data_IF_901895191448
#
_entry.id   IF_901895191448
#
_cell.length_a   1.000
_cell.length_b   1.000
_cell.length_c   1.000
_cell.angle_alpha   90.00
_cell.angle_beta   90.00
_cell.angle_gamma   90.00
#
_symmetry.space_group_name_H-M   'P 1'
#
loop_
_entity.id
_entity.type
_entity.pdbx_description
1 polymer ?
#
# COMPACT_ATOMS: atom_id res chain seq x y z
N UNK A 1 57.81 -15.67 21.34
CA UNK A 1 55.98 -15.11 21.93
C UNK A 1 56.10 -14.06 21.59
N UNK A 2 56.97 -12.56 22.30
CA UNK A 2 57.63 -11.41 22.11
C UNK A 2 57.05 -10.41 20.65
N UNK A 3 57.47 -11.24 19.66
CA UNK A 3 57.84 -11.32 18.28
C UNK A 3 55.51 -10.55 18.04
N UNK A 4 55.58 -12.07 17.95
CA UNK A 4 54.10 -12.55 17.59
C UNK A 4 53.15 -11.55 18.01
N UNK A 5 53.27 -11.26 19.59
CA UNK A 5 52.35 -10.44 20.40
C UNK A 5 52.36 -9.08 19.88
N UNK A 6 53.95 -8.16 19.76
CA UNK A 6 54.15 -6.86 19.07
C UNK A 6 53.22 -7.31 17.41
N UNK A 7 53.74 -8.04 16.74
CA UNK A 7 52.96 -7.94 15.44
C UNK A 7 51.38 -7.88 15.19
N UNK A 8 50.73 -9.05 16.16
CA UNK A 8 49.36 -8.64 16.56
C UNK A 8 48.61 -7.77 16.86
N UNK A 9 49.75 -6.69 17.86
CA UNK A 9 49.27 -5.37 18.85
C UNK A 9 48.97 -4.53 17.42
N UNK A 10 50.49 -4.33 16.80
CA UNK A 10 50.26 -3.63 15.47
C UNK A 10 49.42 -3.38 14.21
N UNK A 11 49.10 -4.29 14.01
CA UNK A 11 48.22 -5.22 13.62
C UNK A 11 46.81 -4.62 13.89
N UNK A 12 46.02 -4.58 15.18
CA UNK A 12 44.97 -4.21 15.87
C UNK A 12 44.93 -3.18 15.74
N UNK A 13 46.40 -2.10 16.34
CA UNK A 13 46.32 -0.55 16.50
C UNK A 13 45.91 0.17 15.02
N UNK A 14 46.61 -0.54 13.52
CA UNK A 14 46.40 -0.38 12.29
C UNK A 14 44.61 -0.19 11.65
N UNK A 15 44.74 -1.20 12.21
CA UNK A 15 42.71 -1.97 11.69
C UNK A 15 41.95 -0.81 12.67
N UNK A 16 42.32 -0.62 14.15
CA UNK A 16 41.53 0.36 14.54
C UNK A 16 41.48 2.15 13.83
N UNK A 17 42.45 2.07 13.76
CA UNK A 17 42.58 3.36 13.50
C UNK A 17 41.99 3.92 12.02
N UNK A 18 42.13 3.09 10.85
CA UNK A 18 41.32 2.56 9.55
C UNK A 18 39.98 2.70 9.90
N UNK A 19 39.49 1.81 10.51
CA UNK A 19 38.22 2.00 11.24
C UNK A 19 37.29 2.99 11.63
N UNK A 20 38.29 3.84 12.38
CA UNK A 20 37.97 5.16 13.13
C UNK A 20 37.90 5.81 12.62
N UNK A 21 38.52 5.97 11.43
CA UNK A 21 39.11 7.34 10.30
C UNK A 21 37.77 6.97 8.99
N UNK A 22 37.88 5.67 8.57
CA UNK A 22 36.07 5.70 7.52
C UNK A 22 34.94 5.79 8.78
N UNK A 23 34.90 5.25 9.89
CA UNK A 23 33.52 5.70 10.67
C UNK A 23 33.48 6.61 10.82
N UNK A 24 34.43 7.72 11.15
CA UNK A 24 34.84 9.28 11.30
C UNK A 24 34.49 10.19 9.24
N UNK A 25 34.77 9.49 8.60
CA UNK A 25 34.61 9.98 7.06
C UNK A 25 32.84 9.84 7.01
N UNK A 26 32.28 8.49 7.51
CA UNK A 26 31.00 8.78 7.03
C UNK A 26 30.23 9.30 7.78
N UNK A 27 30.59 9.79 8.89
CA UNK A 27 29.35 10.45 9.96
C UNK A 27 29.48 11.92 9.32
N UNK A 28 30.79 12.15 8.99
CA UNK A 28 30.87 13.66 8.41
C UNK A 28 29.71 13.51 7.12
N UNK A 29 30.40 12.58 6.19
CA UNK A 29 29.28 12.29 4.78
C UNK A 29 28.40 12.19 5.00
N UNK A 30 27.30 11.74 6.04
CA UNK A 30 26.01 11.60 6.34
C UNK A 30 25.65 12.51 6.92
N UNK A 31 26.07 13.30 7.69
CA UNK A 31 25.81 14.59 8.27
C UNK A 31 25.89 15.48 6.99
N UNK A 32 26.44 15.45 6.14
CA UNK A 32 26.18 16.73 5.04
C UNK A 32 25.42 16.24 4.08
N UNK A 33 25.07 14.71 3.52
CA UNK A 33 24.09 14.01 2.86
C UNK A 33 22.89 14.35 3.66
N UNK A 34 22.18 14.24 4.64
CA UNK A 34 21.10 14.78 5.51
C UNK A 34 20.57 15.95 5.41
N UNK A 35 21.95 17.10 4.87
CA UNK A 35 21.65 19.06 4.95
C UNK A 35 21.36 18.94 3.39
N UNK A 36 21.62 17.94 2.11
CA UNK A 36 21.91 18.72 0.96
C UNK A 36 20.85 18.01 0.18
N UNK A 37 19.65 17.20 0.52
CA UNK A 37 18.41 16.65 0.00
C UNK A 37 17.75 17.81 -0.41
N UNK A 38 17.47 18.54 -1.47
CA UNK A 38 16.22 19.52 -1.92
C UNK A 38 14.89 18.51 -1.09
N UNK A 39 14.24 19.16 -0.05
CA UNK A 39 13.09 18.01 -0.09
C UNK A 39 12.22 19.32 0.11
N UNK A 40 10.84 19.57 -1.07
CA UNK A 40 10.04 20.28 -0.65
C UNK A 40 9.09 20.13 0.59
N UNK A 41 9.65 21.21 1.08
CA UNK A 41 9.06 20.86 2.78
C UNK A 41 7.26 20.84 2.94
N UNK A 42 6.40 19.44 3.41
CA UNK A 42 5.71 19.21 3.76
C UNK A 42 5.18 20.81 4.22
N UNK A 43 3.54 21.22 4.38
CA UNK A 43 3.45 22.29 5.14
C UNK A 43 2.72 21.93 6.53
N UNK A 44 3.00 20.19 7.11
CA UNK A 44 2.45 19.74 8.24
C UNK A 44 3.96 19.42 8.95
N UNK A 45 4.28 20.21 10.11
CA UNK A 45 5.78 20.34 10.47
C UNK A 45 6.09 18.77 11.45
N UNK A 46 5.00 17.80 11.51
CA UNK A 46 4.93 16.58 12.05
C UNK A 46 5.52 15.46 10.97
N UNK A 47 5.15 15.61 10.00
CA UNK A 47 5.64 15.33 8.56
C UNK A 47 7.31 15.78 7.80
N UNK A 48 7.27 16.82 8.04
CA UNK A 48 8.73 17.36 7.84
C UNK A 48 10.00 16.42 9.18
N UNK A 49 9.53 16.52 10.65
CA UNK A 49 10.24 15.32 11.77
C UNK A 49 10.27 13.95 11.06
N UNK A 50 9.13 13.48 10.86
CA UNK A 50 9.18 12.11 10.09
C UNK A 50 10.15 11.86 8.74
N UNK A 51 10.27 12.43 7.95
CA UNK A 51 10.99 12.79 7.05
C UNK A 51 12.69 13.04 7.64
N UNK A 52 12.84 14.09 8.40
CA UNK A 52 13.82 14.49 9.24
C UNK A 52 14.76 13.31 9.50
N UNK A 53 13.83 12.31 9.96
CA UNK A 53 14.26 11.05 10.70
C UNK A 53 14.91 10.15 9.46
N UNK A 54 13.89 9.95 8.73
CA UNK A 54 14.13 8.63 7.68
C UNK A 54 15.39 8.99 6.95
N UNK A 55 16.08 10.47 6.77
CA UNK A 55 17.07 11.08 6.20
C UNK A 55 17.49 11.13 6.92
N UNK A 56 18.07 11.55 8.11
CA UNK A 56 19.49 11.28 9.19
C UNK A 56 19.82 9.99 9.21
N UNK A 57 19.00 9.19 9.72
CA UNK A 57 19.15 7.62 9.94
C UNK A 57 19.26 6.88 8.70
N UNK A 58 19.49 7.16 7.61
CA UNK A 58 19.74 6.58 6.65
C UNK A 58 19.15 5.85 5.64
N UNK A 59 17.93 5.44 5.81
CA UNK A 59 16.60 4.76 5.55
C UNK A 59 16.78 4.87 4.16
N UNK A 60 16.91 6.14 3.49
CA UNK A 60 16.56 6.12 2.26
C UNK A 60 18.04 5.45 1.28
N UNK A 61 19.25 5.42 2.04
CA UNK A 61 20.24 4.14 1.82
C UNK A 61 20.13 3.02 0.59
N UNK A 62 18.97 2.34 1.33
CA UNK A 62 18.33 0.73 1.13
C UNK A 62 17.70 0.96 0.83
N UNK A 63 16.12 2.16 0.71
CA UNK A 63 14.99 2.05 0.92
C UNK A 63 14.24 3.36 -0.45
N UNK A 64 15.74 3.86 -0.97
CA UNK A 64 14.75 4.39 -2.18
C UNK A 64 15.93 4.00 -3.40
N UNK A 65 15.86 4.14 -4.60
CA UNK A 65 16.92 3.78 -6.04
C UNK A 65 17.66 4.87 -6.09
N UNK A 66 18.13 5.98 -5.77
CA UNK A 66 18.62 7.16 -5.81
C UNK A 66 19.14 7.65 -4.50
N UNK A 67 19.45 6.96 -3.86
CA UNK A 67 20.69 6.86 -2.46
C UNK A 67 22.03 7.70 -3.13
N UNK A 68 22.64 8.45 -2.93
CA UNK A 68 23.99 9.19 -3.07
C UNK A 68 24.73 8.63 -2.21
N UNK A 69 25.61 7.41 -2.94
CA UNK A 69 26.29 6.31 -2.13
C UNK A 69 28.20 7.34 -2.16
N UNK A 70 28.39 6.52 -1.01
CA UNK A 70 30.26 7.88 -0.64
C UNK A 70 30.75 6.74 -1.29
N UNK A 71 31.86 7.33 -1.57
CA UNK A 71 33.13 7.20 -2.47
C UNK A 71 33.50 5.54 -2.40
N UNK A 72 33.43 4.90 -1.37
CA UNK A 72 34.02 3.37 -1.19
C UNK A 72 33.05 2.32 -1.26
N UNK A 73 31.87 2.88 -1.83
CA UNK A 73 30.79 1.85 -2.55
C UNK A 73 31.17 1.40 -3.77
N UNK A 74 32.21 2.27 -4.57
CA UNK A 74 32.57 1.21 -6.02
C UNK A 74 33.97 0.34 -5.34
N UNK A 75 34.20 0.41 -3.88
CA UNK A 75 35.25 -0.69 -3.92
C UNK A 75 35.09 -2.51 -3.79
N UNK A 76 35.61 -3.32 -4.84
CA UNK A 76 34.45 -4.36 -5.13
C UNK A 76 34.25 -5.37 -3.97
N UNK A 77 34.55 -5.42 -2.52
CA UNK A 77 33.66 -5.78 -1.37
C UNK A 77 32.54 -4.68 -1.46
N UNK A 78 33.15 -3.73 -0.98
CA UNK A 78 32.05 -2.85 -0.58
C UNK A 78 31.21 -2.67 -1.17
N UNK A 79 31.11 -2.46 -2.48
CA UNK A 79 30.40 -2.96 -3.90
C UNK A 79 29.40 -3.86 -3.36
N UNK A 80 29.72 -4.83 -3.44
CA UNK A 80 29.20 -6.40 -3.28
C UNK A 80 28.26 -6.10 -2.59
N UNK A 81 28.83 -6.11 -1.18
CA UNK A 81 27.54 -5.96 0.58
C UNK A 81 26.90 -4.78 0.28
N UNK A 82 26.94 -3.60 -0.17
CA UNK A 82 26.31 -2.29 -0.17
C UNK A 82 25.02 -2.95 -0.87
N UNK A 83 25.82 -2.85 -2.48
CA UNK A 83 24.48 -3.62 -3.81
C UNK A 83 23.46 -4.55 -3.29
N UNK A 84 23.77 -5.58 -2.29
CA UNK A 84 23.29 -6.59 -1.52
C UNK A 84 22.13 -6.05 -0.92
N UNK A 85 22.55 -5.38 0.00
CA UNK A 85 21.66 -4.52 1.39
C UNK A 85 20.97 -3.42 0.62
N UNK A 86 21.13 -2.97 -0.19
CA UNK A 86 20.13 -2.10 -1.30
C UNK A 86 19.18 -2.62 -1.65
N UNK A 87 19.53 -3.64 -2.67
CA UNK A 87 18.32 -4.80 -3.41
C UNK A 87 17.55 -5.35 -2.68
N UNK A 88 18.32 -6.04 -1.73
CA UNK A 88 17.20 -6.61 -0.49
C UNK A 88 16.59 -5.51 0.19
N UNK A 89 17.00 -4.37 0.87
CA UNK A 89 16.24 -3.46 1.26
C UNK A 89 15.08 -2.26 0.75
N UNK A 90 15.64 -2.32 -0.94
CA UNK A 90 14.68 -1.84 -1.78
C UNK A 90 13.87 -3.03 -1.92
N UNK A 91 13.95 -3.89 -2.31
CA UNK A 91 12.43 -4.75 -2.94
C UNK A 91 11.57 -5.29 -1.35
N UNK A 92 12.04 -5.46 -0.08
CA UNK A 92 11.46 -5.69 1.23
C UNK A 92 10.82 -4.15 1.25
N UNK A 93 11.20 -3.15 0.87
CA UNK A 93 10.99 -2.21 0.87
C UNK A 93 11.12 -0.94 0.72
N UNK A 94 10.19 -0.27 -0.08
CA UNK A 94 10.22 1.10 -0.78
C UNK A 94 9.25 2.39 -0.29
N UNK A 95 10.42 3.43 0.09
CA UNK A 95 10.08 4.81 0.78
C UNK A 95 9.34 5.40 0.15
N UNK A 96 9.66 5.63 -1.20
CA UNK A 96 9.28 6.72 -2.06
C UNK A 96 7.96 7.25 -1.73
N UNK A 97 6.74 5.43 -1.80
CA UNK A 97 5.67 6.07 -1.79
C UNK A 97 5.17 7.09 0.10
N UNK A 98 5.64 6.38 0.86
CA UNK A 98 5.82 7.15 1.79
C UNK A 98 6.34 8.59 2.00
N UNK A 99 7.44 8.70 1.46
CA UNK A 99 7.92 10.49 0.99
C UNK A 99 7.33 10.90 0.39
N UNK A 100 6.32 10.34 -1.01
CA UNK A 100 5.37 11.42 -1.51
C UNK A 100 4.13 12.03 -0.82
N UNK A 101 3.69 10.56 0.13
CA UNK A 101 2.46 11.06 0.80
C UNK A 101 2.83 12.04 1.69
N UNK A 102 4.39 12.05 2.63
CA UNK A 102 4.24 13.13 4.18
C UNK A 102 4.88 14.45 3.09
N UNK A 103 5.04 14.26 1.53
CA UNK A 103 5.44 15.69 1.03
C UNK A 103 4.19 16.68 0.38
N UNK A 104 3.31 15.49 0.40
CA UNK A 104 1.75 15.81 -0.60
C UNK A 104 1.01 15.93 0.86
N UNK A 105 1.29 16.06 1.92
CA UNK A 105 0.27 15.82 2.94
C UNK A 105 -1.16 14.82 2.82
N UNK A 106 -0.76 14.02 1.97
CA UNK A 106 -1.48 12.81 1.67
C UNK A 106 -1.71 11.50 2.76
N UNK A 107 -2.69 10.72 2.81
CA UNK A 107 -2.20 10.10 4.10
C UNK A 107 -1.46 8.53 2.96
N UNK A 108 -0.57 8.18 3.94
CA UNK A 108 0.52 6.98 3.75
C UNK A 108 0.13 5.88 3.90
N UNK A 109 -0.29 5.09 2.91
CA UNK A 109 -0.69 3.56 2.62
C UNK A 109 -0.15 2.61 4.16
N UNK A 110 -1.59 2.24 4.30
CA UNK A 110 -1.50 1.49 6.00
C UNK A 110 -0.97 0.21 5.95
N UNK A 111 -0.20 -0.21 4.21
CA UNK A 111 0.97 -1.87 4.52
C UNK A 111 2.26 -1.08 4.70
N UNK A 112 2.69 0.55 4.14
CA UNK A 112 3.87 0.96 4.41
C UNK A 112 3.89 1.57 5.83
N UNK A 113 2.68 1.86 6.26
CA UNK A 113 2.61 2.37 8.13
C UNK A 113 3.15 0.69 8.85
N UNK A 114 2.23 -0.40 8.53
CA UNK A 114 2.41 -1.51 9.02
C UNK A 114 3.92 -2.36 9.34
N UNK A 115 4.80 -1.83 8.03
CA UNK A 115 6.41 -1.98 7.75
C UNK A 115 6.82 -1.35 8.85
N UNK A 116 6.80 -0.41 8.65
CA UNK A 116 7.71 0.56 9.56
C UNK A 116 7.53 0.62 10.83
N UNK A 117 6.14 0.14 11.46
CA UNK A 117 5.64 -0.28 12.62
C UNK A 117 6.53 -1.38 13.01
N UNK A 118 6.32 -2.39 12.60
CA UNK A 118 7.15 -3.81 12.50
C UNK A 118 8.21 -3.66 13.12
N UNK A 119 8.78 -2.81 11.97
CA UNK A 119 10.57 -2.77 12.25
C UNK A 119 10.86 -1.08 13.04
N UNK A 120 9.94 -0.69 13.81
CA UNK A 120 9.82 -0.05 15.09
C UNK A 120 10.22 -0.97 16.61
N UNK A 121 9.37 -1.70 16.36
CA UNK A 121 8.48 -2.01 17.40
C UNK A 121 9.33 -3.14 17.68
N UNK A 122 10.06 -3.60 16.69
CA UNK A 122 11.10 -5.21 17.16
C UNK A 122 12.76 -4.51 16.70
N UNK A 123 12.84 -3.29 16.57
CA UNK A 123 14.07 -2.47 16.21
C UNK A 123 15.43 -3.25 15.01
N UNK A 124 14.54 -4.26 14.23
CA UNK A 124 15.07 -5.19 13.24
C UNK A 124 15.97 -4.03 12.62
N UNK A 125 15.48 -2.86 12.38
CA UNK A 125 15.97 -1.72 11.31
C UNK A 125 17.17 -0.52 12.33
N UNK A 126 18.21 0.47 12.03
CA UNK A 126 19.25 -0.60 10.89
C UNK A 126 19.39 -1.75 11.04
N UNK A 127 20.05 -2.65 10.23
CA UNK A 127 20.43 -3.98 10.32
C UNK A 127 21.68 -3.14 11.12
N UNK A 128 22.39 -4.53 12.18
CA UNK A 128 23.81 -4.38 13.07
C UNK A 128 24.86 -4.17 11.32
N UNK A 129 24.84 -4.52 10.44
CA UNK A 129 26.20 -4.42 9.35
C UNK A 129 26.15 -3.12 9.14
N UNK A 130 24.59 -2.31 9.38
CA UNK A 130 24.85 -1.16 8.66
C UNK A 130 25.44 0.06 9.87
N UNK A 131 24.59 -0.01 10.74
CA UNK A 131 25.29 0.90 11.82
C UNK A 131 26.60 0.38 12.54
N UNK A 132 27.40 -0.83 12.23
CA UNK A 132 28.91 -1.05 12.32
C UNK A 132 29.47 0.11 11.73
N UNK A 133 29.62 0.75 10.47
CA UNK A 133 30.11 1.67 9.78
C UNK A 133 29.05 3.11 10.45
N UNK A 134 27.78 2.94 10.25
CA UNK A 134 26.77 3.82 10.13
C UNK A 134 26.11 4.30 11.70
N UNK A 135 27.39 4.24 12.83
CA UNK A 135 26.62 3.77 13.98
C UNK A 135 26.02 4.86 15.18
N UNK A 136 25.95 6.48 13.98
CA UNK A 136 24.84 7.31 14.56
C UNK A 136 23.39 7.20 13.49
N UNK A 137 23.41 6.64 13.06
CA UNK A 137 22.12 6.21 11.82
C UNK A 137 21.40 5.12 12.45
N UNK A 138 21.36 4.62 14.04
CA UNK A 138 21.39 3.93 14.86
C UNK A 138 19.78 4.63 15.14
N UNK A 139 18.45 4.37 15.17
CA UNK A 139 17.19 4.71 15.60
C UNK A 139 17.32 5.21 17.52
N UNK A 140 16.84 5.92 18.22
CA UNK A 140 16.78 6.18 19.40
C UNK A 140 15.63 5.59 20.26
N UNK A 141 15.21 5.33 20.93
CA UNK A 141 14.00 5.45 21.77
C UNK A 141 13.14 6.69 21.73
N UNK A 142 13.94 7.64 21.48
CA UNK A 142 12.53 9.03 21.41
C UNK A 142 12.23 9.04 19.88
N UNK A 143 12.66 8.93 18.96
CA UNK A 143 12.82 8.93 17.93
C UNK A 143 12.12 7.58 17.55
N UNK A 144 12.06 6.58 17.82
CA UNK A 144 11.25 5.38 17.71
C UNK A 144 9.75 5.26 18.54
N UNK A 145 9.65 5.85 19.50
CA UNK A 145 8.55 6.44 19.72
C UNK A 145 7.92 7.41 19.73
N UNK A 146 8.16 8.28 18.97
CA UNK A 146 7.89 9.44 17.97
C UNK A 146 7.30 9.07 16.56
N UNK A 147 7.91 8.16 16.21
CA UNK A 147 7.43 7.70 14.52
C UNK A 147 6.52 6.46 14.75
N UNK A 148 6.18 5.84 16.11
CA UNK A 148 5.52 5.28 16.19
C UNK A 148 4.07 5.88 16.69
N UNK A 149 4.06 6.83 17.49
CA UNK A 149 3.30 7.78 17.58
C UNK A 149 2.36 8.56 16.32
N UNK A 150 3.68 8.74 15.37
CA UNK A 150 3.00 9.25 13.98
C UNK A 150 2.18 8.28 13.31
N UNK A 151 2.97 7.26 13.32
CA UNK A 151 1.93 5.57 12.71
C UNK A 151 0.44 5.93 13.31
N UNK A 152 0.43 5.54 14.67
CA UNK A 152 -1.37 5.79 15.43
C UNK A 152 -1.94 6.75 14.81
N UNK A 153 -1.58 8.06 14.97
CA UNK A 153 -2.09 9.10 14.43
C UNK A 153 -2.64 9.22 13.18
N UNK A 154 -2.01 8.77 12.12
CA UNK A 154 -1.73 8.64 10.34
C UNK A 154 -2.91 7.64 10.36
N UNK A 155 -3.04 6.77 11.46
CA UNK A 155 -4.43 5.72 11.41
C UNK A 155 -5.31 5.73 11.70
N UNK A 156 -5.49 6.57 13.00
CA UNK A 156 -6.79 7.49 13.72
C UNK A 156 -7.59 8.41 12.80
N UNK A 157 -6.61 9.24 11.81
CA UNK A 157 -7.11 10.23 11.21
C UNK A 157 -7.39 9.69 9.87
N UNK A 158 -6.90 8.80 9.34
CA UNK A 158 -7.24 8.35 8.09
C UNK A 158 -7.90 7.59 7.63
N UNK A 159 -8.09 6.33 8.60
CA UNK A 159 -7.98 4.72 8.63
C UNK A 159 -8.99 4.21 9.14
N UNK A 160 -9.18 4.48 10.16
CA UNK A 160 -10.32 4.10 11.79
C UNK A 160 -11.60 4.77 11.13
N UNK A 161 -12.48 4.20 11.30
CA UNK A 161 -13.97 4.69 10.99
C UNK A 161 -14.41 5.23 12.14
N UNK A 162 -15.37 6.15 12.06
CA UNK A 162 -15.97 6.85 13.19
C UNK A 162 -16.67 6.00 14.24
N UNK A 163 -17.09 4.96 13.78
CA UNK A 163 -17.48 3.77 14.78
C UNK A 163 -16.87 2.58 15.28
N UNK A 164 -15.06 2.73 14.96
CA UNK A 164 -14.28 2.17 15.74
C UNK A 164 -14.14 2.60 17.17
N UNK A 165 -13.87 1.56 17.98
CA UNK A 165 -13.79 1.52 19.37
C UNK A 165 -12.60 2.31 19.52
N UNK A 166 -12.13 3.21 20.33
CA UNK A 166 -11.00 4.18 20.50
C UNK A 166 -9.92 2.97 20.92
N UNK A 167 -9.92 2.01 21.45
CA UNK A 167 -8.80 1.16 21.61
C UNK A 167 -8.38 0.72 20.58
N UNK A 168 -8.84 0.67 19.58
CA UNK A 168 -8.76 -0.07 18.24
C UNK A 168 -8.54 0.42 16.59
N UNK A 169 -8.38 1.91 17.50
CA UNK A 169 -8.28 2.88 16.06
C UNK A 169 -6.79 2.77 15.68
N UNK A 170 -5.88 2.54 16.58
CA UNK A 170 -4.26 1.90 15.98
C UNK A 170 -4.56 0.33 15.53
N UNK A 171 -5.27 -0.17 15.47
CA UNK A 171 -4.63 -1.46 15.06
C UNK A 171 -4.35 -1.68 13.41
N UNK A 172 -3.64 -2.37 12.77
CA UNK A 172 -3.42 -2.59 11.45
C UNK A 172 -4.45 -2.87 10.62
N UNK A 173 -5.53 -3.44 11.47
CA UNK A 173 -6.53 -4.15 11.21
C UNK A 173 -7.65 -3.37 11.72
N UNK A 174 -8.46 -2.25 10.89
CA UNK A 174 -9.55 -2.11 11.14
C UNK A 174 -11.04 -2.96 11.26
N UNK A 175 -11.94 -2.75 11.90
CA UNK A 175 -13.18 -3.17 11.82
C UNK A 175 -14.08 -2.51 10.70
N UNK A 176 -15.14 -3.38 10.13
CA UNK A 176 -15.74 -2.80 8.74
C UNK A 176 -16.64 -2.15 9.35
N UNK A 177 -16.82 -0.77 8.97
CA UNK A 177 -17.83 0.23 9.48
C UNK A 177 -19.07 -0.59 8.97
N UNK A 178 -19.98 -0.43 10.50
CA UNK A 178 -21.38 -0.50 10.21
C UNK A 178 -22.43 0.33 9.08
N UNK A 179 -22.13 1.29 8.72
CA UNK A 179 -22.65 2.29 7.74
C UNK A 179 -21.74 2.84 7.22
N UNK A 180 -21.91 3.15 6.07
CA UNK A 180 -21.23 3.98 4.73
C UNK A 180 -22.27 4.99 4.25
N UNK A 181 -22.04 6.38 4.13
CA UNK A 181 -23.17 7.22 3.58
C UNK A 181 -23.75 7.25 2.28
N UNK A 182 -24.83 6.98 2.08
CA UNK A 182 -25.71 6.35 0.86
C UNK A 182 -27.26 7.04 1.03
N UNK A 183 -27.14 7.22 -0.49
CA UNK A 183 -29.07 7.39 -0.63
C UNK A 183 -29.75 6.32 -0.88
N UNK A 184 -30.53 5.83 0.22
CA UNK A 184 -30.99 4.88 0.38
C UNK A 184 -32.37 4.49 -0.51
N UNK A 185 -32.86 5.70 -1.52
CA UNK A 185 -33.40 5.45 -2.58
C UNK A 185 -32.97 4.90 -3.74
N UNK A 186 -31.36 5.08 -3.78
CA UNK A 186 -30.36 4.48 -5.22
C UNK A 186 -29.76 3.28 -4.62
N UNK A 187 -30.14 2.82 -3.51
CA UNK A 187 -29.41 1.81 -2.76
C UNK A 187 -30.95 0.75 -2.97
N UNK A 188 -31.93 1.09 -3.24
CA UNK A 188 -32.84 0.40 -3.56
C UNK A 188 -32.71 -0.02 -5.09
N UNK A 189 -32.98 1.00 -5.63
CA UNK A 189 -32.89 1.03 -6.95
C UNK A 189 -31.81 -0.24 -7.51
N UNK A 190 -30.26 0.50 -6.86
CA UNK A 190 -29.57 -0.65 -7.27
C UNK A 190 -29.28 -2.37 -7.33
N UNK A 191 -30.10 -2.46 -5.89
CA UNK A 191 -30.74 -3.61 -5.63
C UNK A 191 -31.60 -4.32 -6.59
N UNK A 192 -32.54 -3.57 -6.75
CA UNK A 192 -33.40 -4.01 -7.61
C UNK A 192 -33.06 -4.10 -9.25
N UNK A 193 -31.99 -3.44 -9.61
CA UNK A 193 -30.85 -3.36 -11.00
C UNK A 193 -29.86 -5.04 -10.43
N UNK A 194 -29.34 -4.86 -9.63
CA UNK A 194 -29.12 -5.94 -9.52
C UNK A 194 -29.07 -7.72 -9.61
N UNK A 195 -30.95 -7.46 -9.28
CA UNK A 195 -31.34 -8.53 -9.62
C UNK A 195 -31.98 -8.95 -10.94
N UNK A 196 -31.62 -7.67 -11.65
CA UNK A 196 -32.42 -7.50 -12.86
C UNK A 196 -31.89 -8.05 -14.37
N UNK A 197 -32.31 -9.29 -14.61
CA UNK A 197 -32.31 -10.28 -15.95
C UNK A 197 -32.27 -9.56 -16.93
N UNK A 198 -32.56 -8.53 -17.32
CA UNK A 198 -32.72 -7.72 -18.75
C UNK A 198 -31.80 -6.86 -18.81
N UNK A 199 -30.79 -6.44 -17.70
CA UNK A 199 -29.25 -6.15 -17.77
C UNK A 199 -28.62 -7.18 -19.06
N UNK A 200 -29.23 -8.34 -19.12
CA UNK A 200 -28.34 -9.23 -19.68
C UNK A 200 -29.06 -9.54 -21.68
N UNK A 201 -28.78 -9.65 -22.70
CA UNK A 201 -28.95 -9.40 -24.00
C UNK A 201 -30.43 -10.57 -24.05
N UNK A 202 -29.99 -12.10 -23.76
CA UNK A 202 -31.19 -12.31 -23.58
C UNK A 202 -32.21 -12.53 -22.55
N UNK A 203 -31.92 -11.23 -21.44
CA UNK A 203 -32.94 -11.19 -20.33
C UNK A 203 -32.78 -12.68 -19.40
N UNK A 204 -31.51 -13.47 -19.20
CA UNK A 204 -31.57 -14.79 -18.28
C UNK A 204 -30.29 -14.32 -17.47
N UNK A 205 -29.85 -13.65 -17.29
CA UNK A 205 -28.89 -13.24 -16.23
C UNK A 205 -28.91 -11.61 -15.82
N UNK A 206 -27.97 -11.69 -14.33
CA UNK A 206 -28.12 -10.43 -13.89
C UNK A 206 -26.94 -10.46 -12.56
N UNK A 207 -26.35 -9.57 -12.07
CA UNK A 207 -25.44 -9.73 -11.06
C UNK A 207 -25.73 -10.48 -10.15
N UNK A 208 -26.52 -11.14 -9.43
CA UNK A 208 -27.16 -11.87 -8.57
C UNK A 208 -27.03 -13.11 -8.86
N UNK A 209 -26.68 -13.50 -10.62
CA UNK A 209 -26.26 -15.05 -11.06
C UNK A 209 -24.94 -15.26 -10.72
N UNK A 210 -23.78 -14.27 -11.02
CA UNK A 210 -22.73 -14.64 -10.68
C UNK A 210 -21.86 -14.38 -9.78
N UNK A 211 -22.56 -13.31 -8.49
CA UNK A 211 -22.38 -12.64 -7.47
C UNK A 211 -23.56 -13.13 -6.43
N UNK A 212 -23.67 -14.43 -6.09
CA UNK A 212 -24.97 -14.54 -5.32
C UNK A 212 -24.58 -13.90 -3.75
N UNK A 213 -25.39 -13.04 -3.43
CA UNK A 213 -25.45 -13.21 -2.27
C UNK A 213 -25.52 -13.69 -1.12
N UNK A 214 -26.74 -14.26 -1.01
CA UNK A 214 -27.21 -15.72 -0.36
C UNK A 214 -25.93 -16.75 -0.32
N UNK A 215 -25.34 -16.71 -1.18
CA UNK A 215 -23.54 -17.54 -1.20
C UNK A 215 -22.50 -17.07 -0.82
N UNK A 216 -22.14 -15.99 -0.25
CA UNK A 216 -21.16 -15.49 0.06
C UNK A 216 -20.64 -14.13 -1.18
N UNK A 217 -21.92 -13.49 -2.05
CA UNK A 217 -21.48 -12.90 -2.75
C UNK A 217 -20.51 -13.51 -4.35
N UNK A 218 -20.48 -14.76 -4.47
CA UNK A 218 -19.94 -15.53 -5.68
C UNK A 218 -21.27 -16.95 -6.12
N UNK A 219 -20.49 -17.31 -6.96
CA UNK A 219 -21.40 -18.28 -7.79
C UNK A 219 -20.83 -19.91 -7.52
N UNK A 220 -19.60 -20.09 -6.46
CA UNK A 220 -18.67 -21.54 -6.18
C UNK A 220 -18.23 -22.04 -6.93
N UNK A 221 -17.63 -21.33 -8.13
CA UNK A 221 -17.26 -21.83 -9.54
C UNK A 221 -15.62 -21.80 -9.93
N UNK A 222 -15.46 -22.87 -10.66
CA UNK A 222 -13.86 -22.46 -10.79
C UNK A 222 -13.67 -21.13 -11.74
N UNK A 223 -14.85 -21.26 -12.85
CA UNK A 223 -14.79 -19.36 -13.59
C UNK A 223 -16.32 -20.04 -14.05
N UNK A 224 -16.72 -18.29 -14.02
CA UNK A 224 -18.24 -18.19 -14.24
C UNK A 224 -19.11 -18.69 -15.19
N UNK A 225 -19.78 -18.97 -15.65
CA UNK A 225 -20.83 -19.63 -16.87
C UNK A 225 -21.58 -17.99 -17.04
N UNK A 226 -21.75 -17.09 -17.82
CA UNK A 226 -22.26 -16.45 -18.88
C UNK A 226 -23.38 -16.93 -19.78
N UNK A 227 -24.24 -15.87 -20.60
CA UNK A 227 -24.99 -16.02 -21.45
C UNK A 227 -24.64 -17.26 -22.43
N UNK A 228 -25.95 -17.98 -22.93
CA UNK A 228 -25.90 -19.45 -23.51
C UNK A 228 -25.17 -20.58 -23.05
N UNK A 229 -24.11 -20.37 -21.54
CA UNK A 229 -23.58 -21.20 -21.14
C UNK A 229 -21.88 -21.25 -21.41
N UNK A 230 -21.72 -19.21 -21.88
CA UNK A 230 -20.36 -19.70 -21.70
C UNK A 230 -19.60 -19.14 -20.97
N UNK A 231 -18.55 -19.99 -21.01
CA UNK A 231 -17.77 -20.14 -20.08
C UNK A 231 -16.66 -18.97 -19.76
N UNK A 232 -16.22 -18.13 -18.97
CA UNK A 232 -14.94 -17.29 -18.22
C UNK A 232 -13.90 -17.80 -18.09
N UNK A 233 -12.78 -16.75 -18.07
CA UNK A 233 -11.56 -17.04 -17.84
C UNK A 233 -11.04 -17.14 -16.49
N UNK A 234 -11.91 -16.54 -15.92
CA UNK A 234 -11.91 -16.34 -14.50
C UNK A 234 -12.63 -16.53 -13.30
N UNK A 235 -12.61 -16.82 -12.14
CA UNK A 235 -13.50 -16.86 -10.84
C UNK A 235 -13.92 -15.48 -11.10
N UNK A 236 -14.94 -15.70 -10.39
CA UNK A 236 -16.03 -14.50 -9.88
C UNK A 236 -15.48 -13.82 -8.32
N UNK A 237 -15.03 -12.92 -8.60
CA UNK A 237 -14.77 -12.41 -6.77
C UNK A 237 -15.95 -12.20 -6.39
N UNK A 238 -15.94 -11.99 -5.20
CA UNK A 238 -16.92 -11.75 -3.73
C UNK A 238 -17.02 -10.10 -4.27
N UNK A 239 -18.68 -10.19 -4.31
CA UNK A 239 -19.32 -8.80 -3.95
C UNK A 239 -19.28 -8.18 -2.56
N UNK A 240 -19.03 -8.51 -1.75
CA UNK A 240 -18.49 -8.23 -0.38
C UNK A 240 -17.56 -7.59 -0.06
N UNK A 241 -17.74 -6.58 0.78
CA UNK A 241 -16.63 -5.45 1.03
C UNK A 241 -15.75 -5.06 0.01
N UNK A 242 -16.33 -5.28 -1.48
CA UNK A 242 -15.49 -5.13 -2.60
C UNK A 242 -15.42 -3.21 -2.60
N UNK A 243 -16.27 -2.32 -2.09
CA UNK A 243 -16.02 -0.67 -1.83
C UNK A 243 -15.15 -0.71 -1.34
N UNK A 244 -14.11 -1.36 -0.78
CA UNK A 244 -13.51 -1.10 0.15
C UNK A 244 -12.25 -1.92 -0.56
N UNK A 245 -11.79 -2.21 -1.70
CA UNK A 245 -11.15 -2.56 -2.52
C UNK A 245 -10.08 -1.55 -3.63
N UNK A 246 -9.12 -1.30 -3.29
CA UNK A 246 -8.32 -0.18 -4.17
C UNK A 246 -8.62 0.20 -5.73
N UNK A 247 -8.83 -0.77 -6.08
CA UNK A 247 -9.21 -1.25 -7.57
C UNK A 247 -10.27 -2.19 -7.65
N UNK A 248 -10.73 -2.46 -8.94
CA UNK A 248 -12.17 -3.94 -9.12
C UNK A 248 -11.02 -4.50 -10.03
N UNK A 249 -11.92 -5.76 -10.36
CA UNK A 249 -11.36 -7.23 -10.71
C UNK A 249 -10.19 -7.36 -10.58
N UNK A 250 -9.69 -8.54 -11.03
CA UNK A 250 -8.42 -9.23 -10.27
C UNK A 250 -7.25 -8.48 -11.13
N UNK A 251 -7.29 -7.58 -11.95
CA UNK A 251 -5.88 -6.88 -12.58
C UNK A 251 -6.20 -5.56 -12.47
N UNK A 252 -7.20 -5.02 -11.60
CA UNK A 252 -7.31 -3.32 -11.30
C UNK A 252 -7.93 -3.12 -12.30
N UNK A 253 -8.51 -3.09 -13.37
CA UNK A 253 -8.53 -2.20 -14.37
C UNK A 253 -9.86 -1.48 -14.78
N UNK A 254 -9.98 -1.34 -13.61
CA UNK A 254 -11.40 -0.35 -13.41
C UNK A 254 -11.35 -0.09 -11.80
N UNK A 255 -11.05 1.50 -12.22
CA UNK A 255 -11.01 2.20 -10.66
C UNK A 255 -12.29 2.36 -9.65
N UNK A 256 -12.93 2.47 -9.86
CA UNK A 256 -14.57 1.96 -8.94
C UNK A 256 -15.61 0.98 -9.18
N UNK A 257 -16.31 1.00 -8.83
CA UNK A 257 -17.31 -0.28 -8.71
C UNK A 257 -18.15 0.43 -9.61
N UNK A 258 -18.23 1.76 -10.16
CA UNK A 258 -19.33 2.15 -11.03
C UNK A 258 -18.83 1.91 -12.45
N UNK A 259 -17.45 1.96 -12.89
CA UNK A 259 -16.54 1.43 -13.80
C UNK A 259 -16.70 0.05 -14.11
N UNK A 260 -16.51 -0.89 -13.06
CA UNK A 260 -16.44 -2.17 -13.03
C UNK A 260 -18.03 -2.46 -13.30
N UNK A 261 -19.48 -1.97 -12.75
CA UNK A 261 -20.69 -2.14 -13.00
C UNK A 261 -20.73 -1.80 -15.04
N UNK A 262 -20.22 -1.18 -15.48
CA UNK A 262 -19.80 -0.81 -17.32
C UNK A 262 -19.89 -2.06 -17.64
N UNK A 263 -18.80 -3.16 -17.03
CA UNK A 263 -18.30 -4.03 -18.10
C UNK A 263 -19.13 -5.28 -18.76
N UNK A 264 -19.71 -5.96 -17.45
CA UNK A 264 -20.23 -7.14 -17.62
C UNK A 264 -21.60 -6.99 -18.29
N UNK A 265 -22.54 -6.25 -18.54
CA UNK A 265 -23.51 -5.93 -19.39
C UNK A 265 -23.18 -6.21 -20.38
N UNK A 266 -21.76 -5.47 -21.15
CA UNK A 266 -21.53 -5.94 -22.40
C UNK A 266 -20.74 -6.60 -22.80
N UNK A 267 -20.18 -7.78 -21.68
CA UNK A 267 -19.06 -8.29 -22.02
C UNK A 267 -20.12 -9.85 -22.63
N UNK A 268 -19.64 -10.36 -23.76
CA UNK A 268 -20.24 -11.23 -24.89
C UNK A 268 -19.93 -13.00 -24.39
N UNK A 269 -19.69 -12.88 -22.73
CA UNK A 269 -19.13 -14.22 -22.12
C UNK A 269 -19.80 -14.06 -21.05
N UNK A 270 -20.16 -12.54 -20.65
CA UNK A 270 -21.20 -12.73 -19.28
C UNK A 270 -22.38 -12.45 -19.47
N UNK A 271 -22.75 -10.74 -19.84
CA UNK A 271 -24.28 -10.83 -19.78
C UNK A 271 -24.60 -10.64 -21.79
N UNK A 272 -23.78 -10.41 -22.16
CA UNK A 272 -24.04 -9.96 -23.93
C UNK A 272 -25.43 -9.61 -24.37
N UNK A 273 -25.57 -8.27 -23.16
CA UNK A 273 -26.48 -7.18 -23.83
C UNK A 273 -25.15 -6.09 -25.40
N UNK A 274 -25.84 -6.10 -26.38
CA UNK A 274 -25.34 -5.70 -27.21
C UNK A 274 -24.84 -3.68 -27.20
N UNK A 275 -25.76 -3.38 -26.44
CA UNK A 275 -25.94 -1.53 -26.28
C UNK A 275 -26.28 -1.49 -24.95
N UNK A 276 -25.80 -0.28 -24.53
CA UNK A 276 -27.09 0.22 -23.23
C UNK A 276 -28.46 0.82 -24.05
N UNK A 277 -28.47 1.20 -25.15
CA UNK A 277 -29.59 1.38 -25.56
C UNK A 277 -30.23 -0.02 -26.30
N UNK A 278 -29.90 -1.20 -25.96
CA UNK A 278 -30.81 -2.20 -25.84
C UNK A 278 -31.15 -2.58 -24.25
N UNK A 279 -30.42 -2.51 -23.36
CA UNK A 279 -30.69 -2.35 -21.93
C UNK A 279 -31.78 -1.59 -21.35
N UNK A 280 -31.10 -0.28 -22.03
CA UNK A 280 -32.40 0.76 -21.71
C UNK A 280 -34.07 0.60 -22.60
N UNK A 281 -33.51 -0.31 -23.39
CA UNK A 281 -35.26 -0.51 -24.23
C UNK A 281 -35.90 -1.37 -23.56
N UNK A 282 -34.98 -2.25 -22.97
CA UNK A 282 -35.97 -3.33 -22.30
C UNK A 282 -36.17 -2.69 -20.79
N UNK A 283 -35.36 -2.15 -20.12
CA UNK A 283 -35.98 -1.31 -19.20
C UNK A 283 -36.94 -0.24 -18.98
N UNK A 284 -37.14 0.59 -19.96
CA UNK A 284 -38.19 1.48 -20.31
C UNK A 284 -39.65 1.21 -20.15
N UNK A 285 -39.85 -0.16 -20.11
CA UNK A 285 -40.79 -1.12 -20.30
C UNK A 285 -41.47 -0.92 -19.33
N UNK A 286 -40.43 -0.45 -18.13
CA UNK A 286 -41.26 -1.18 -16.72
C UNK A 286 -41.47 0.53 -16.18
N UNK A 287 -42.77 0.73 -15.87
CA UNK A 287 -43.13 1.57 -15.82
C UNK A 287 -42.64 2.45 -14.09
N UNK A 288 -42.45 1.06 -13.34
CA UNK A 288 -42.17 1.37 -11.56
C UNK A 288 -40.73 1.57 -11.72
N UNK A 289 -39.79 0.80 -12.80
CA UNK A 289 -38.23 1.19 -12.75
C UNK A 289 -38.42 2.65 -13.38
N UNK A 290 -39.01 3.28 -14.17
CA UNK A 290 -38.83 4.29 -14.63
C UNK A 290 -39.11 5.63 -13.67
N UNK A 291 -40.26 5.22 -12.64
CA UNK A 291 -40.36 6.22 -11.74
C UNK A 291 -38.95 5.74 -10.56
N UNK A 292 -38.97 4.67 -10.16
CA UNK A 292 -37.67 4.53 -9.25
C UNK A 292 -36.62 5.60 -9.91
N UNK A 293 -36.05 5.39 -11.15
CA UNK A 293 -35.01 6.27 -11.55
C UNK A 293 -35.52 7.81 -11.14
N UNK A 294 -36.44 8.57 -11.10
CA UNK A 294 -36.96 9.66 -11.35
C UNK A 294 -37.10 10.03 -10.21
N UNK A 295 -36.80 9.35 -9.28
CA UNK A 295 -37.25 9.37 -7.87
C UNK A 295 -35.53 9.94 -7.06
N UNK A 296 -35.01 10.05 -7.73
CA UNK A 296 -33.28 9.72 -7.02
C UNK A 296 -32.31 10.68 -7.75
#
# INVERSE_FOLDING_TARGET
MKKITLYATTVITVGLLCYLGLSGYVWYYDKQRSKKSDVQASVVGENNKILGYFREKGCDYCHTPSAELPFYSSFPVAKQLMDYDIQLGYKSFNLEAVRAALIADTPVPQSELNKIEWVMQHQTMPPTRYVALHWAGGVSDKERTDILNWIADQRERNYASADTDAAHRNEPVQPIPRNIPVDAKKVDLGFRLYHDERLSGDSTISCAHCHAINAGGVDGRKTSIGVGGAVGPINAPTVFNSVFNIEQFWDGRAATLQEQAGGPPLNPIEMASKSWDEIISKLDKDPVLKKDFQAV
#
